data_IF_471266330591
#
_entry.id   IF_471266330591
#
_cell.length_a   1.000
_cell.length_b   1.000
_cell.length_c   1.000
_cell.angle_alpha   90.00
_cell.angle_beta   90.00
_cell.angle_gamma   90.00
#
_symmetry.space_group_name_H-M   'P 1'
#
loop_
_entity.id
_entity.type
_entity.pdbx_description
1 polymer ?
#
# COMPACT_ATOMS: atom_id res chain seq x y z
N UNK A 1 -48.00 47.84 46.34
CA UNK A 1 -47.55 47.29 44.76
C UNK A 1 -46.74 46.07 44.40
N UNK A 2 -46.13 45.22 45.11
CA UNK A 2 -45.06 44.37 45.50
C UNK A 2 -45.46 42.93 45.06
N UNK A 3 -46.92 42.42 45.10
CA UNK A 3 -47.11 40.71 45.14
C UNK A 3 -47.62 40.72 43.39
N UNK A 4 -47.90 41.80 42.56
CA UNK A 4 -48.67 40.95 41.52
C UNK A 4 -47.39 40.99 40.07
N UNK A 5 -46.42 41.16 40.53
CA UNK A 5 -45.73 40.76 39.18
C UNK A 5 -44.64 39.29 39.62
N UNK A 6 -44.79 38.70 40.70
CA UNK A 6 -44.49 37.71 41.31
C UNK A 6 -45.49 36.81 40.71
N UNK A 7 -46.87 36.56 40.45
CA UNK A 7 -47.63 35.52 40.01
C UNK A 7 -47.81 35.05 38.56
N UNK A 8 -47.45 36.36 37.75
CA UNK A 8 -47.64 36.51 36.66
C UNK A 8 -46.44 35.36 35.81
N UNK A 9 -45.39 36.18 36.54
CA UNK A 9 -43.91 35.16 36.21
C UNK A 9 -43.93 33.48 36.14
N UNK A 10 -44.22 33.05 37.62
CA UNK A 10 -44.70 31.84 38.14
C UNK A 10 -45.58 31.06 36.91
N UNK A 11 -46.38 31.60 36.87
CA UNK A 11 -47.91 31.29 35.54
C UNK A 11 -47.21 30.80 34.54
N UNK A 12 -46.13 31.79 33.61
CA UNK A 12 -45.86 31.74 32.45
C UNK A 12 -44.63 30.34 32.43
N UNK A 13 -44.87 30.34 33.63
CA UNK A 13 -43.17 29.34 33.70
C UNK A 13 -44.09 27.80 33.38
N UNK A 14 -44.54 27.74 34.50
CA UNK A 14 -45.49 26.61 34.80
C UNK A 14 -46.46 26.03 33.30
N UNK A 15 -47.34 27.27 32.49
CA UNK A 15 -47.55 26.97 31.27
C UNK A 15 -46.29 26.42 30.48
N UNK A 16 -44.99 26.72 30.56
CA UNK A 16 -44.07 26.75 29.84
C UNK A 16 -43.74 25.36 29.92
N UNK A 17 -43.79 24.62 30.76
CA UNK A 17 -43.30 23.43 31.12
C UNK A 17 -44.34 22.04 30.85
N UNK A 18 -45.56 22.71 31.28
CA UNK A 18 -46.74 21.97 30.72
C UNK A 18 -47.08 22.06 29.27
N UNK A 19 -46.59 22.68 28.36
CA UNK A 19 -46.66 22.72 26.72
C UNK A 19 -45.37 22.16 26.53
N UNK A 20 -44.25 22.41 27.11
CA UNK A 20 -42.78 21.55 26.77
C UNK A 20 -43.24 19.91 26.95
N UNK A 21 -43.87 19.80 27.65
CA UNK A 21 -44.31 18.36 28.37
C UNK A 21 -45.46 17.66 27.21
N UNK A 22 -46.29 18.18 27.22
CA UNK A 22 -47.34 18.05 25.89
C UNK A 22 -46.44 17.72 24.40
N UNK A 23 -46.00 18.31 24.25
CA UNK A 23 -44.76 18.15 22.83
C UNK A 23 -43.69 17.06 22.81
N UNK A 24 -43.17 17.22 23.95
CA UNK A 24 -42.65 15.56 23.81
C UNK A 24 -43.46 14.52 24.12
N UNK A 25 -44.09 14.28 24.54
CA UNK A 25 -45.04 13.05 25.20
C UNK A 25 -46.20 12.89 23.32
N UNK A 26 -46.29 14.20 22.54
CA UNK A 26 -47.05 14.24 21.20
C UNK A 26 -45.54 13.53 20.25
N UNK A 27 -44.46 14.32 20.46
CA UNK A 27 -43.41 13.58 19.89
C UNK A 27 -43.01 12.18 19.61
N UNK A 28 -43.32 11.66 21.27
CA UNK A 28 -42.83 10.41 21.47
C UNK A 28 -43.84 8.92 20.60
N UNK A 29 -45.37 9.52 20.86
CA UNK A 29 -46.04 8.59 20.77
C UNK A 29 -45.95 8.50 18.79
N UNK A 30 -45.31 9.58 18.07
CA UNK A 30 -45.34 9.69 17.13
C UNK A 30 -43.89 9.36 15.82
N UNK A 31 -42.67 8.61 17.14
CA UNK A 31 -41.49 8.32 17.01
C UNK A 31 -41.39 7.45 16.07
N UNK A 32 -42.53 6.34 15.75
CA UNK A 32 -42.34 5.48 14.27
C UNK A 32 -42.38 6.02 12.93
N UNK A 33 -43.86 6.96 12.76
CA UNK A 33 -43.61 7.93 11.72
C UNK A 33 -42.67 8.59 11.16
N UNK A 34 -42.12 9.32 12.69
CA UNK A 34 -41.04 10.63 12.35
C UNK A 34 -39.51 9.95 12.12
N UNK A 35 -39.41 8.36 12.34
CA UNK A 35 -38.52 7.49 11.74
C UNK A 35 -38.21 7.15 10.10
N UNK A 36 -40.02 6.52 9.66
CA UNK A 36 -40.05 6.53 8.55
C UNK A 36 -40.16 7.91 8.04
N UNK A 37 -40.43 8.97 8.16
CA UNK A 37 -40.47 10.44 7.11
C UNK A 37 -39.32 10.65 7.16
N UNK A 38 -37.83 10.55 8.08
CA UNK A 38 -36.62 11.00 7.93
C UNK A 38 -36.00 9.63 6.87
N UNK A 39 -36.07 8.59 7.12
CA UNK A 39 -35.91 7.48 6.11
C UNK A 39 -35.68 7.84 4.77
N UNK A 40 -37.36 8.09 4.32
CA UNK A 40 -37.78 8.86 3.34
C UNK A 40 -36.97 10.48 2.77
N UNK A 41 -36.64 11.06 4.27
CA UNK A 41 -36.29 12.36 3.42
C UNK A 41 -34.70 12.04 3.08
N UNK A 42 -33.64 11.06 3.87
CA UNK A 42 -32.32 11.00 3.73
C UNK A 42 -32.25 10.12 2.12
N UNK A 43 -33.46 9.37 1.93
CA UNK A 43 -33.33 8.45 0.62
C UNK A 43 -33.57 9.51 -0.54
N UNK A 44 -34.11 11.04 -0.27
CA UNK A 44 -34.87 11.64 -1.20
C UNK A 44 -33.52 12.76 -1.51
N UNK A 45 -32.52 13.20 -0.41
CA UNK A 45 -31.44 14.21 -0.23
C UNK A 45 -29.96 13.52 -0.27
N UNK A 46 -29.84 12.28 0.02
CA UNK A 46 -28.66 11.65 0.17
C UNK A 46 -28.20 10.42 -0.91
N UNK A 47 -28.20 10.60 -2.24
CA UNK A 47 -27.78 9.67 -3.08
C UNK A 47 -27.17 8.16 -3.02
N UNK A 48 -26.18 8.11 -2.26
CA UNK A 48 -26.20 6.95 -1.31
C UNK A 48 -26.76 6.25 -0.76
N UNK A 49 -27.71 7.07 -0.01
CA UNK A 49 -29.14 6.15 0.46
C UNK A 49 -30.19 5.48 -0.24
N UNK A 50 -30.32 6.40 -1.54
CA UNK A 50 -31.32 5.92 -2.47
C UNK A 50 -30.56 4.33 -3.15
N UNK A 51 -29.34 4.28 -2.80
CA UNK A 51 -28.48 2.96 -3.95
C UNK A 51 -28.67 2.33 -2.79
N UNK A 52 -29.30 2.00 -1.86
CA UNK A 52 -29.41 0.82 -1.01
C UNK A 52 -30.63 0.07 -1.17
N UNK A 53 -30.26 -1.62 -0.74
CA UNK A 53 -31.40 -2.18 -0.59
C UNK A 53 -32.49 -2.54 0.94
N UNK A 54 -33.59 -2.62 0.58
CA UNK A 54 -34.75 -2.54 1.96
C UNK A 54 -33.74 -3.28 3.05
N UNK A 55 -32.84 -4.14 3.52
CA UNK A 55 -32.36 -4.57 4.60
C UNK A 55 -31.42 -3.30 5.39
N UNK A 56 -30.64 -2.62 4.46
CA UNK A 56 -29.92 -1.57 5.15
C UNK A 56 -30.82 -0.34 5.25
N UNK A 57 -31.88 -0.15 4.87
CA UNK A 57 -33.20 0.86 5.11
C UNK A 57 -33.66 0.56 6.71
N UNK A 58 -34.09 -0.66 6.63
CA UNK A 58 -34.54 -1.29 8.11
C UNK A 58 -34.02 -1.10 8.94
N UNK A 59 -32.44 -1.23 8.97
CA UNK A 59 -31.35 -0.81 9.97
C UNK A 59 -31.30 0.70 10.02
N UNK A 60 -31.47 1.61 9.17
CA UNK A 60 -31.08 2.81 9.22
C UNK A 60 -32.49 3.62 10.32
N UNK A 61 -33.75 2.88 9.75
CA UNK A 61 -34.77 3.06 10.44
C UNK A 61 -34.94 2.75 12.17
N UNK A 62 -34.13 1.66 12.22
CA UNK A 62 -34.37 1.12 13.77
C UNK A 62 -33.45 2.44 14.38
N UNK A 63 -32.04 2.91 14.24
CA UNK A 63 -31.44 3.12 14.45
C UNK A 63 -31.87 4.90 14.48
N UNK A 64 -32.89 5.54 13.65
CA UNK A 64 -33.12 6.67 13.94
C UNK A 64 -34.25 6.47 14.62
N UNK A 65 -35.16 5.48 14.92
CA UNK A 65 -36.24 5.23 16.06
C UNK A 65 -35.70 5.63 16.98
N UNK A 66 -34.60 4.79 17.19
CA UNK A 66 -33.36 4.92 18.46
C UNK A 66 -33.02 6.03 19.05
N UNK A 67 -32.62 6.69 17.95
CA UNK A 67 -31.85 8.36 18.07
C UNK A 67 -33.37 9.11 18.64
N UNK A 68 -34.38 9.18 18.37
CA UNK A 68 -35.40 10.23 18.59
C UNK A 68 -35.82 9.63 19.84
N UNK A 69 -36.27 8.21 20.04
CA UNK A 69 -36.56 8.17 21.97
C UNK A 69 -35.50 8.50 23.17
N UNK A 70 -34.31 8.18 22.36
CA UNK A 70 -33.33 8.90 23.45
C UNK A 70 -33.11 10.46 23.34
N UNK A 71 -33.61 11.12 22.78
CA UNK A 71 -33.64 12.27 22.42
C UNK A 71 -34.79 12.86 23.40
N UNK A 72 -35.81 12.23 22.84
CA UNK A 72 -37.39 12.03 24.19
C UNK A 72 -36.77 12.24 25.56
N UNK A 73 -36.59 11.07 25.92
CA UNK A 73 -35.96 11.08 27.17
C UNK A 73 -35.23 11.65 27.88
N UNK A 74 -33.82 12.09 27.15
CA UNK A 74 -32.70 13.13 27.81
C UNK A 74 -33.23 14.22 27.99
N UNK A 75 -34.81 14.88 27.04
CA UNK A 75 -35.19 16.46 27.17
C UNK A 75 -36.32 16.25 28.42
N UNK A 76 -37.21 15.27 28.59
CA UNK A 76 -38.04 14.63 29.69
C UNK A 76 -37.13 14.90 30.77
N UNK A 77 -36.20 14.25 31.00
CA UNK A 77 -35.38 14.05 32.36
C UNK A 77 -34.46 15.19 32.87
N UNK A 78 -34.48 16.33 31.77
CA UNK A 78 -33.54 17.66 31.68
C UNK A 78 -32.21 17.34 31.93
N UNK A 79 -31.69 16.63 31.53
CA UNK A 79 -30.18 15.54 31.38
C UNK A 79 -29.43 16.16 30.08
N UNK A 80 -28.52 15.78 30.34
CA UNK A 80 -27.27 15.80 29.11
C UNK A 80 -27.17 14.50 28.49
N UNK A 81 -27.32 14.23 27.27
CA UNK A 81 -26.77 13.09 26.85
C UNK A 81 -25.41 12.19 27.19
N UNK A 82 -25.45 10.83 27.82
CA UNK A 82 -24.71 10.19 28.16
C UNK A 82 -23.65 9.22 26.91
N UNK A 83 -22.70 9.19 27.13
CA UNK A 83 -22.22 7.95 26.25
C UNK A 83 -22.82 6.56 25.97
N UNK A 84 -23.30 5.69 27.32
CA UNK A 84 -24.48 5.00 28.01
C UNK A 84 -25.45 4.91 26.90
N UNK A 85 -26.59 6.25 27.02
CA UNK A 85 -27.61 6.18 26.14
C UNK A 85 -27.52 6.41 24.64
N UNK A 86 -26.05 6.27 24.14
CA UNK A 86 -25.89 6.39 22.38
C UNK A 86 -25.23 4.62 22.48
N UNK A 87 -24.52 4.35 23.27
CA UNK A 87 -24.06 2.94 22.70
C UNK A 87 -24.10 2.21 21.67
N UNK A 88 -25.49 2.05 21.26
CA UNK A 88 -25.80 1.63 20.18
C UNK A 88 -25.69 2.23 18.99
N UNK A 89 -24.88 3.33 18.78
CA UNK A 89 -24.37 4.12 17.63
C UNK A 89 -23.11 2.72 17.12
N UNK A 90 -22.42 2.57 18.24
CA UNK A 90 -21.60 1.70 18.04
C UNK A 90 -21.40 1.13 16.72
N UNK A 91 -22.18 -0.23 16.99
CA UNK A 91 -22.65 -1.33 16.20
C UNK A 91 -23.11 -1.18 14.65
N UNK A 92 -23.62 -0.15 14.47
CA UNK A 92 -24.52 1.22 13.36
C UNK A 92 -23.53 1.06 12.50
N UNK A 93 -22.27 1.90 13.36
CA UNK A 93 -21.24 2.97 12.71
C UNK A 93 -19.92 2.00 12.58
N UNK A 94 -19.80 0.80 13.14
CA UNK A 94 -19.26 -0.44 12.47
C UNK A 94 -20.07 -1.39 10.71
N UNK A 95 -21.26 -1.41 11.14
CA UNK A 95 -22.31 -1.84 9.74
C UNK A 95 -22.14 -0.81 8.85
N UNK A 96 -21.82 0.05 8.78
CA UNK A 96 -21.87 0.93 8.08
C UNK A 96 -20.22 1.08 7.07
N UNK A 97 -19.21 1.10 8.30
CA UNK A 97 -18.27 1.00 7.94
C UNK A 97 -17.88 -0.51 6.79
N UNK A 98 -17.98 -1.54 7.57
CA UNK A 98 -17.86 -3.05 7.10
C UNK A 98 -18.58 -3.06 5.53
N UNK A 99 -19.96 -2.39 5.14
CA UNK A 99 -20.76 -2.28 3.94
C UNK A 99 -19.77 -0.53 3.21
N UNK A 100 -18.65 -1.00 3.17
CA UNK A 100 -18.15 0.47 2.42
C UNK A 100 -18.84 1.80 2.08
N UNK A 101 -20.08 2.03 3.49
CA UNK A 101 -20.89 3.10 3.14
C UNK A 101 -19.72 4.34 3.19
N UNK A 102 -19.66 5.77 2.90
CA UNK A 102 -19.04 6.92 3.14
C UNK A 102 -18.84 7.35 4.17
N UNK A 103 -18.43 7.92 5.16
CA UNK A 103 -18.16 8.77 5.97
C UNK A 103 -18.97 9.99 6.12
N UNK A 104 -18.99 11.01 5.09
CA UNK A 104 -19.23 11.91 4.93
C UNK A 104 -21.38 12.10 4.98
N UNK A 105 -21.92 11.30 3.86
CA UNK A 105 -22.68 10.66 3.70
C UNK A 105 -23.66 9.52 4.75
N UNK A 106 -22.69 8.93 5.90
CA UNK A 106 -23.10 8.74 7.10
C UNK A 106 -23.42 9.61 8.16
N UNK A 107 -22.54 11.07 8.17
CA UNK A 107 -22.79 12.02 8.99
C UNK A 107 -24.23 12.86 8.60
N UNK A 108 -24.01 12.84 7.17
CA UNK A 108 -24.68 13.97 6.67
C UNK A 108 -26.40 13.26 7.08
N UNK A 109 -26.60 12.08 6.96
CA UNK A 109 -27.64 11.38 7.56
C UNK A 109 -28.21 12.22 9.01
N UNK A 110 -27.11 12.25 10.09
CA UNK A 110 -27.58 12.80 11.10
C UNK A 110 -28.07 14.61 10.95
N UNK A 111 -27.94 14.72 10.10
CA UNK A 111 -28.04 16.06 9.64
C UNK A 111 -29.31 16.15 9.36
N UNK A 112 -29.54 15.42 8.18
CA UNK A 112 -30.82 15.37 7.70
C UNK A 112 -32.26 14.62 8.94
N UNK A 113 -31.72 13.71 9.37
CA UNK A 113 -32.70 13.40 10.56
C UNK A 113 -33.09 14.58 11.31
N UNK A 114 -32.16 15.48 12.46
CA UNK A 114 -32.05 16.23 12.79
C UNK A 114 -32.96 17.35 12.49
N UNK A 115 -33.14 17.64 11.01
CA UNK A 115 -33.82 18.16 10.32
C UNK A 115 -35.24 18.07 10.74
N UNK A 116 -35.76 16.87 10.37
CA UNK A 116 -37.11 16.53 10.19
C UNK A 116 -37.67 16.38 11.62
N UNK A 117 -36.80 15.94 12.74
CA UNK A 117 -37.43 15.87 14.18
C UNK A 117 -37.62 17.49 14.68
N UNK A 118 -36.41 18.42 14.46
CA UNK A 118 -36.85 19.73 14.56
C UNK A 118 -38.33 20.49 13.94
N UNK A 119 -38.16 20.06 12.87
CA UNK A 119 -39.86 20.61 11.87
C UNK A 119 -40.27 19.92 12.90
N UNK A 120 -41.11 18.53 12.84
CA UNK A 120 -41.67 18.20 13.85
C UNK A 120 -42.17 19.07 15.45
N UNK A 121 -40.80 19.33 16.05
CA UNK A 121 -41.05 20.12 17.17
C UNK A 121 -41.74 20.89 17.18
N UNK A 122 -41.35 21.90 15.79
CA UNK A 122 -42.02 22.96 15.28
C UNK A 122 -43.46 22.50 15.63
N UNK A 123 -43.96 21.84 14.35
CA UNK A 123 -44.97 21.55 13.78
C UNK A 123 -45.95 21.22 14.88
N UNK A 124 -45.49 20.49 16.46
CA UNK A 124 -46.11 20.13 17.29
C UNK A 124 -46.71 21.04 18.04
N UNK A 125 -45.71 22.21 18.16
CA UNK A 125 -45.77 23.29 19.39
C UNK A 125 -46.69 24.53 18.81
N UNK A 126 -47.62 24.29 17.45
CA UNK A 126 -48.82 25.17 17.22
C UNK A 126 -48.50 26.55 17.12
N UNK A 127 -49.64 27.05 17.03
CA UNK A 127 -49.80 28.80 16.80
C UNK A 127 -49.70 29.42 18.13
N UNK A 128 -49.69 28.90 19.48
CA UNK A 128 -49.44 29.88 21.34
C UNK A 128 -47.88 30.21 20.93
N UNK A 129 -48.27 31.44 21.94
CA UNK A 129 -46.95 31.96 22.24
C UNK A 129 -46.12 30.50 23.09
N UNK A 130 -46.69 30.25 23.92
CA UNK A 130 -46.25 29.26 25.21
C UNK A 130 -45.79 28.28 24.42
N UNK A 131 -45.85 27.79 23.37
CA UNK A 131 -45.82 26.48 22.65
C UNK A 131 -44.42 26.80 21.66
N UNK A 132 -44.73 27.58 21.04
CA UNK A 132 -43.09 28.55 19.98
C UNK A 132 -42.04 28.50 21.58
N UNK A 133 -42.55 29.64 22.65
CA UNK A 133 -41.28 29.65 23.96
C UNK A 133 -41.02 27.84 24.07
N UNK A 134 -42.08 27.04 24.56
CA UNK A 134 -41.40 25.75 24.66
C UNK A 134 -40.43 24.85 23.58
N UNK A 135 -40.68 24.83 22.09
CA UNK A 135 -40.16 24.37 21.35
C UNK A 135 -38.53 25.50 21.40
N UNK A 136 -38.04 26.44 21.78
CA UNK A 136 -36.78 27.42 21.94
C UNK A 136 -35.87 26.68 23.11
N UNK A 137 -36.85 26.40 23.91
CA UNK A 137 -36.07 25.98 25.09
C UNK A 137 -35.48 24.38 24.96
N UNK A 138 -35.97 23.71 23.95
CA UNK A 138 -35.56 22.59 23.12
C UNK A 138 -34.32 22.74 22.04
N UNK A 139 -34.22 23.50 21.85
CA UNK A 139 -33.65 23.91 20.39
C UNK A 139 -31.61 23.33 20.91
N UNK A 140 -31.35 24.47 21.67
CA UNK A 140 -29.96 24.04 22.31
C UNK A 140 -29.47 22.71 22.74
N UNK A 141 -30.54 22.16 23.60
CA UNK A 141 -30.51 20.65 24.06
C UNK A 141 -30.34 19.58 22.83
N UNK A 142 -31.25 19.85 21.86
CA UNK A 142 -31.10 19.10 20.46
C UNK A 142 -30.24 19.40 19.82
N UNK A 143 -29.57 20.80 19.82
CA UNK A 143 -28.32 20.84 19.19
C UNK A 143 -27.31 19.99 19.70
N UNK A 144 -26.64 20.01 21.09
CA UNK A 144 -25.87 19.01 21.57
C UNK A 144 -25.89 17.53 21.77
N UNK A 145 -27.29 17.13 21.56
CA UNK A 145 -27.27 15.99 21.47
C UNK A 145 -26.91 15.26 20.09
N UNK A 146 -27.41 16.18 18.93
CA UNK A 146 -27.21 15.71 17.46
C UNK A 146 -25.43 15.90 17.39
N UNK A 147 -24.95 16.65 18.13
CA UNK A 147 -23.53 16.86 18.36
C UNK A 147 -22.46 15.76 18.39
N UNK A 148 -23.04 15.57 19.94
CA UNK A 148 -22.82 14.82 20.64
C UNK A 148 -23.12 12.79 19.92
N UNK A 149 -23.85 12.91 19.51
CA UNK A 149 -24.36 11.72 18.77
C UNK A 149 -23.38 11.65 17.23
N UNK A 150 -23.12 12.54 16.74
CA UNK A 150 -22.28 12.46 15.52
C UNK A 150 -21.29 12.43 15.41
N UNK A 151 -20.58 12.84 16.38
CA UNK A 151 -19.27 12.83 16.66
C UNK A 151 -18.66 11.50 17.14
N UNK A 152 -19.72 10.77 17.94
CA UNK A 152 -19.40 9.60 18.65
C UNK A 152 -19.59 8.70 17.46
N UNK A 153 -20.28 8.75 16.58
CA UNK A 153 -20.33 7.73 15.53
C UNK A 153 -19.35 8.05 14.68
N UNK A 154 -18.78 9.25 14.06
CA UNK A 154 -18.01 9.32 13.37
C UNK A 154 -16.61 8.34 14.34
N UNK A 155 -16.26 8.64 15.19
CA UNK A 155 -15.13 8.36 16.02
C UNK A 155 -15.28 6.90 15.68
N UNK A 156 -16.76 5.94 16.19
CA UNK A 156 -16.49 4.68 16.37
C UNK A 156 -16.62 4.25 14.86
N UNK A 157 -16.85 4.61 13.80
CA UNK A 157 -16.73 4.51 12.16
C UNK A 157 -15.36 4.70 11.54
N UNK A 158 -14.77 5.83 12.35
CA UNK A 158 -12.94 5.94 11.82
C UNK A 158 -12.19 4.75 12.81
N UNK A 159 -12.31 4.62 13.95
CA UNK A 159 -12.00 3.57 14.73
C UNK A 159 -11.83 2.31 13.91
N UNK A 160 -12.73 2.18 13.38
CA UNK A 160 -13.48 0.23 12.90
C UNK A 160 -12.85 0.43 11.62
N UNK A 161 -12.54 1.31 10.77
CA UNK A 161 -11.66 1.79 9.43
C UNK A 161 -10.46 1.48 9.89
N UNK A 162 -9.75 2.14 10.73
CA UNK A 162 -8.60 2.08 11.50
C UNK A 162 -7.90 0.54 11.66
N UNK A 163 -8.74 0.18 12.41
CA UNK A 163 -8.39 -1.84 12.77
C UNK A 163 -8.47 -2.68 11.86
N UNK A 164 -9.67 -2.23 10.68
CA UNK A 164 -9.86 -3.29 10.01
C UNK A 164 -8.47 -2.86 8.68
N UNK A 165 -8.05 -1.45 8.39
CA UNK A 165 -6.77 -1.48 7.66
C UNK A 165 -5.30 -2.16 8.03
N UNK A 166 -5.64 -1.97 9.99
CA UNK A 166 -4.31 -2.44 10.13
C UNK A 166 -4.59 -3.87 10.32
N UNK A 167 -5.39 -4.60 10.38
CA UNK A 167 -5.96 -6.49 10.17
C UNK A 167 -5.34 -6.50 9.23
N UNK A 168 -5.74 -5.78 7.80
CA UNK A 168 -5.57 -6.53 6.05
C UNK A 168 -4.50 -6.00 5.98
N UNK A 169 -3.26 -4.96 6.60
CA UNK A 169 -2.11 -5.05 6.79
C UNK A 169 -0.91 -5.91 7.34
N UNK A 170 -1.81 -6.43 8.62
CA UNK A 170 -1.20 -7.29 9.28
C UNK A 170 -1.41 -9.03 8.85
N UNK A 171 -2.44 -9.27 8.05
CA UNK A 171 -2.97 -10.55 7.05
C UNK A 171 -2.12 -10.30 5.93
N UNK A 172 -2.03 -9.26 5.40
CA UNK A 172 -1.07 -9.82 4.32
C UNK A 172 0.68 -9.82 4.72
N UNK A 173 1.24 -9.14 5.31
CA UNK A 173 2.67 -9.24 6.25
C UNK A 173 2.27 -10.84 6.53
N UNK A 174 1.56 -11.32 7.20
CA UNK A 174 1.46 -12.91 7.45
C UNK A 174 1.64 -13.91 6.37
N UNK A 175 0.60 -13.48 5.51
CA UNK A 175 0.42 -14.06 3.96
C UNK A 175 1.71 -13.93 3.75
N UNK A 176 2.54 -13.15 3.35
CA UNK A 176 3.61 -13.25 2.99
C UNK A 176 4.76 -13.78 4.00
N UNK A 177 5.18 -13.66 5.05
CA UNK A 177 6.17 -14.74 5.77
C UNK A 177 5.31 -15.96 5.42
N UNK A 178 4.64 -16.68 5.52
CA UNK A 178 3.89 -17.87 5.41
C UNK A 178 4.33 -18.55 3.76
N UNK A 179 4.52 -17.52 2.67
CA UNK A 179 4.51 -17.60 1.34
C UNK A 179 6.50 -17.70 1.41
N UNK A 180 6.99 -16.82 2.19
CA UNK A 180 8.64 -17.01 1.72
C UNK A 180 8.71 -18.49 3.16
N UNK A 181 8.22 -18.64 3.79
CA UNK A 181 8.36 -20.15 3.75
C UNK A 181 8.42 -21.22 3.15
N UNK A 182 7.60 -20.92 2.26
CA UNK A 182 7.00 -22.05 1.12
C UNK A 182 5.97 -23.21 1.31
N UNK A 183 5.34 -22.08 2.48
CA UNK A 183 3.97 -22.94 2.55
C UNK A 183 2.93 -21.63 2.01
N UNK A 184 1.73 -22.47 1.35
CA UNK A 184 0.36 -22.01 0.99
C UNK A 184 -0.47 -21.89 1.77
N UNK A 185 -1.59 -21.13 1.82
CA UNK A 185 -2.84 -21.11 3.09
C UNK A 185 -3.38 -21.97 2.25
N UNK A 186 -4.32 -22.72 3.24
CA UNK A 186 -5.29 -23.19 3.21
C UNK A 186 -6.98 -22.80 3.23
N UNK A 187 -6.64 -22.15 4.41
CA UNK A 187 -8.16 -21.60 4.72
C UNK A 187 -7.96 -20.66 5.54
N UNK A 188 -8.97 -20.09 5.81
CA UNK A 188 -9.25 -18.55 7.03
C UNK A 188 -8.80 -17.35 5.63
N UNK A 189 -8.52 -16.35 7.14
CA UNK A 189 -8.12 -14.69 5.84
C UNK A 189 -7.18 -15.10 5.35
N UNK A 190 -5.97 -15.45 5.87
CA UNK A 190 -5.11 -15.68 4.75
C UNK A 190 -4.90 -15.94 3.11
N UNK A 191 -5.98 -16.97 3.06
CA UNK A 191 -6.53 -17.64 1.76
C UNK A 191 -7.31 -16.71 1.00
N UNK A 192 -7.77 -16.06 1.65
CA UNK A 192 -9.15 -14.75 1.07
C UNK A 192 -8.07 -14.04 0.78
N UNK A 193 -7.30 -13.48 1.54
CA UNK A 193 -6.06 -12.39 0.89
C UNK A 193 -5.32 -12.73 -0.28
N UNK A 194 -4.68 -14.08 0.33
CA UNK A 194 -4.20 -14.53 -1.17
C UNK A 194 -5.52 -14.56 -2.43
N UNK A 195 -5.97 -14.90 -2.67
CA UNK A 195 -6.98 -15.36 -3.89
C UNK A 195 -7.49 -13.58 -4.30
N UNK A 196 -7.81 -12.42 -3.10
CA UNK A 196 -7.53 -10.83 -3.55
C UNK A 196 -6.66 -10.55 -4.25
N UNK A 197 -5.44 -11.55 -4.13
CA UNK A 197 -4.31 -11.04 -4.63
C UNK A 197 -3.61 -11.86 -6.07
N UNK A 198 -4.52 -12.37 -6.20
CA UNK A 198 -4.84 -13.62 -7.81
C UNK A 198 -3.35 -14.76 -7.43
N UNK A 199 -3.08 -15.26 -5.74
CA UNK A 199 -1.78 -16.48 -5.44
C UNK A 199 -3.01 -17.05 -5.54
N UNK A 200 -3.35 -17.94 -6.29
CA UNK A 200 -4.30 -19.24 -6.18
C UNK A 200 -3.37 -20.33 -6.06
N UNK A 201 -3.53 -21.40 -4.24
CA UNK A 201 -2.95 -22.44 -4.30
C UNK A 201 -2.53 -23.59 -4.99
N UNK A 202 -4.23 -23.59 -5.59
CA UNK A 202 -4.38 -24.53 -6.95
C UNK A 202 -3.96 -24.72 -7.83
N UNK A 203 -3.68 -23.09 -8.65
CA UNK A 203 -3.04 -22.55 -9.92
C UNK A 203 -1.54 -22.70 -9.75
N UNK A 204 -1.26 -23.12 -11.14
CA UNK A 204 0.35 -23.40 -11.36
C UNK A 204 0.62 -21.54 -12.17
N UNK A 205 -0.27 -20.86 -11.62
CA UNK A 205 -0.09 -19.20 -12.30
C UNK A 205 1.55 -19.07 -11.91
N UNK A 206 2.64 -18.58 -13.15
CA UNK A 206 3.74 -18.22 -13.06
C UNK A 206 3.37 -16.70 -11.48
N UNK A 207 4.86 -16.97 -10.89
CA UNK A 207 4.80 -15.86 -9.76
C UNK A 207 6.54 -15.17 -10.12
N UNK A 208 6.58 -14.24 -9.48
CA UNK A 208 7.70 -13.19 -8.91
C UNK A 208 7.50 -12.93 -7.80
N UNK A 209 8.81 -12.97 -7.34
CA UNK A 209 9.42 -12.27 -6.26
C UNK A 209 10.19 -10.54 -6.25
N UNK A 210 9.50 -9.79 -6.22
CA UNK A 210 10.30 -8.37 -5.98
C UNK A 210 10.76 -8.15 -4.65
N UNK A 211 12.17 -7.91 -4.19
CA UNK A 211 12.54 -7.24 -3.11
C UNK A 211 12.98 -6.00 -3.61
N UNK A 212 12.60 -5.10 -2.40
CA UNK A 212 12.69 -3.20 -2.68
C UNK A 212 13.35 -3.02 -1.44
N UNK A 213 14.23 -1.89 -1.89
CA UNK A 213 14.71 -1.27 -0.28
C UNK A 213 14.98 0.52 -0.73
N UNK A 214 14.20 1.79 0.09
CA UNK A 214 15.20 2.80 -0.08
C UNK A 214 16.26 3.01 0.09
N UNK A 215 17.28 3.92 -0.47
CA UNK A 215 18.78 4.12 -0.67
C UNK A 215 18.53 6.07 -0.15
N UNK A 216 19.24 6.16 1.14
CA UNK A 216 19.90 7.10 1.55
C UNK A 216 19.75 7.15 2.85
N UNK A 217 20.50 8.25 3.24
CA UNK A 217 20.51 8.54 4.66
C UNK A 217 19.16 9.16 6.13
N UNK A 218 18.12 9.57 5.27
CA UNK A 218 16.92 10.06 5.78
C UNK A 218 15.69 9.25 4.87
N UNK A 219 15.60 8.31 5.33
CA UNK A 219 14.41 7.08 4.47
C UNK A 219 13.13 7.46 5.52
N UNK A 220 12.55 8.83 5.37
CA UNK A 220 11.21 8.86 6.27
C UNK A 220 9.94 7.92 5.93
N UNK A 221 9.18 7.61 7.08
CA UNK A 221 8.39 6.43 6.65
C UNK A 221 7.34 6.41 5.92
N UNK A 222 6.91 7.80 5.21
CA UNK A 222 6.20 8.26 4.45
C UNK A 222 6.47 7.04 2.97
N UNK A 223 7.94 8.12 2.28
CA UNK A 223 8.68 7.59 1.62
C UNK A 223 8.61 5.90 1.13
N UNK A 224 8.09 5.02 2.45
CA UNK A 224 8.37 3.69 2.46
C UNK A 224 6.86 3.44 1.96
N UNK A 225 5.78 4.06 2.73
CA UNK A 225 4.65 3.48 2.57
C UNK A 225 4.08 4.07 1.03
N UNK A 226 5.12 5.00 0.50
CA UNK A 226 4.87 5.85 -1.01
C UNK A 226 4.93 4.51 -1.99
N UNK A 227 6.40 4.14 -1.82
CA UNK A 227 7.03 3.11 -2.31
C UNK A 227 6.39 1.80 -2.89
N UNK A 228 5.75 1.21 -1.69
CA UNK A 228 5.38 0.30 -1.36
C UNK A 228 3.89 0.28 -2.13
N UNK A 229 3.19 1.03 -1.69
CA UNK A 229 2.05 1.20 -2.61
C UNK A 229 2.12 1.40 -4.00
N UNK A 230 3.26 1.78 -4.74
CA UNK A 230 3.45 2.06 -5.98
C UNK A 230 3.16 0.87 -6.47
N UNK A 231 4.46 0.01 -5.89
CA UNK A 231 4.97 -1.71 -6.13
C UNK A 231 3.56 -2.55 -6.18
N UNK A 232 2.61 -2.33 -5.42
CA UNK A 232 1.16 -2.77 -5.62
C UNK A 232 0.27 -2.69 -6.34
N UNK A 233 0.80 -1.54 -7.22
CA UNK A 233 -0.06 -1.16 -8.78
C UNK A 233 0.70 -1.63 -9.88
N UNK A 234 1.92 -2.25 -9.78
CA UNK A 234 2.52 -2.41 -10.76
C UNK A 234 1.98 -4.28 -11.38
N UNK A 235 1.08 -4.78 -10.60
CA UNK A 235 0.78 -6.04 -11.33
C UNK A 235 0.04 -5.59 -12.67
N UNK A 236 0.13 -7.17 -13.19
CA UNK A 236 0.14 -7.19 -14.43
C UNK A 236 -1.50 -8.02 -14.80
N UNK A 237 -2.32 -8.81 -13.89
CA UNK A 237 -2.85 -9.66 -13.63
C UNK A 237 -4.38 -8.59 -12.84
N UNK A 238 -5.61 -8.82 -13.33
CA UNK A 238 -6.40 -8.19 -12.98
C UNK A 238 -6.43 -7.70 -11.61
N UNK A 239 -5.64 -8.59 -10.35
CA UNK A 239 -5.27 -8.65 -9.61
C UNK A 239 -4.21 -7.32 -8.98
N UNK A 240 -4.34 -6.48 -7.80
CA UNK A 240 -2.80 -5.68 -7.49
C UNK A 240 -2.16 -6.87 -7.08
N UNK A 241 -1.09 -6.40 -6.74
CA UNK A 241 0.18 -7.05 -6.37
C UNK A 241 0.33 -7.22 -4.64
N UNK A 242 0.63 -8.60 -3.85
CA UNK A 242 0.70 -8.74 -2.62
C UNK A 242 1.74 -7.66 -2.07
N UNK A 243 1.58 -6.88 -1.46
CA UNK A 243 3.03 -5.86 -1.30
C UNK A 243 3.13 -5.81 0.22
N UNK A 244 4.35 -5.90 0.66
CA UNK A 244 4.35 -5.25 2.85
C UNK A 244 5.14 -4.84 3.03
N UNK A 245 5.90 -3.79 3.88
CA UNK A 245 7.19 -3.31 3.93
C UNK A 245 7.44 -4.35 5.70
N UNK A 246 8.28 -5.25 5.01
CA UNK A 246 8.95 -6.28 5.84
C UNK A 246 10.65 -5.47 6.61
N UNK A 247 10.28 -4.83 7.89
CA UNK A 247 11.14 -4.19 8.28
C UNK A 247 11.96 -3.43 7.87
N UNK A 248 13.11 -3.49 6.92
CA UNK A 248 13.80 -2.15 6.59
C UNK A 248 13.54 -2.05 5.01
N UNK A 249 12.98 -3.19 4.37
CA UNK A 249 12.51 -3.64 3.15
C UNK A 249 11.03 -4.10 2.63
N UNK A 250 10.40 -3.87 1.11
CA UNK A 250 9.47 -4.01 0.94
C UNK A 250 9.88 -5.26 0.11
N UNK A 251 8.56 -5.97 0.11
CA UNK A 251 8.47 -7.67 -0.45
C UNK A 251 7.15 -7.43 -1.16
N UNK A 252 7.80 -7.46 -2.14
CA UNK A 252 6.05 -8.00 -3.39
C UNK A 252 6.02 -9.21 -4.07
N UNK A 253 5.03 -10.08 -4.10
CA UNK A 253 4.71 -11.15 -4.82
C UNK A 253 4.25 -10.90 -6.14
N UNK A 254 3.79 -10.82 -7.41
CA UNK A 254 2.84 -10.18 -8.49
C UNK A 254 2.73 -11.85 -8.69
N UNK A 255 1.40 -12.33 -9.32
CA UNK A 255 1.27 -12.81 -10.15
C UNK A 255 0.75 -12.79 -11.14
N UNK A 256 1.35 -13.15 -12.61
CA UNK A 256 1.69 -12.75 -13.61
C UNK A 256 0.28 -13.37 -14.13
N UNK A 257 -0.63 -14.73 -13.85
CA UNK A 257 -1.25 -15.07 -14.87
C UNK A 257 -1.09 -15.73 -15.56
N UNK A 258 -1.94 -16.74 -16.31
CA UNK A 258 -2.09 -17.51 -17.33
C UNK A 258 -1.61 -16.69 -19.03
N UNK A 259 -0.27 -16.84 -19.32
CA UNK A 259 0.15 -16.13 -20.36
C UNK A 259 0.46 -14.78 -20.36
N UNK A 260 1.01 -14.67 -18.82
CA UNK A 260 1.90 -13.50 -18.44
C UNK A 260 3.36 -13.16 -18.12
N UNK A 261 3.72 -12.24 -18.99
CA UNK A 261 5.16 -12.15 -19.79
C UNK A 261 5.74 -10.98 -18.60
N UNK A 262 7.04 -11.92 -18.32
CA UNK A 262 7.54 -11.14 -17.17
C UNK A 262 8.08 -9.59 -17.59
N UNK A 263 8.42 -9.35 -19.12
CA UNK A 263 9.40 -8.25 -19.35
C UNK A 263 8.60 -7.45 -19.36
N UNK A 264 7.06 -7.26 -19.18
CA UNK A 264 6.02 -6.41 -19.05
C UNK A 264 5.93 -5.44 -17.49
N UNK A 265 6.65 -6.84 -16.51
CA UNK A 265 6.58 -6.61 -15.23
C UNK A 265 7.48 -5.97 -14.47
N UNK A 266 8.81 -6.35 -15.46
CA UNK A 266 10.01 -5.28 -15.78
C UNK A 266 9.84 -4.08 -15.83
N UNK A 267 8.98 -4.03 -17.41
CA UNK A 267 8.75 -2.43 -17.91
C UNK A 267 8.22 -1.54 -16.42
N UNK A 268 7.05 -2.25 -15.98
CA UNK A 268 6.01 -1.62 -15.31
C UNK A 268 7.29 -1.13 -13.66
N UNK A 269 7.97 -1.68 -12.90
CA UNK A 269 8.39 -1.87 -12.18
C UNK A 269 9.69 -0.83 -12.42
N UNK A 270 10.17 -0.54 -13.27
CA UNK A 270 11.33 0.27 -14.05
C UNK A 270 10.43 1.67 -14.15
N UNK A 271 9.20 1.86 -14.79
CA UNK A 271 8.45 2.98 -14.44
C UNK A 271 8.15 3.49 -12.91
N UNK A 272 7.58 2.41 -12.35
CA UNK A 272 7.52 2.48 -10.78
C UNK A 272 9.10 3.13 -10.32
N UNK A 273 10.35 2.72 -10.22
CA UNK A 273 11.37 3.10 -9.98
C UNK A 273 11.82 4.80 -10.65
N UNK A 274 11.43 5.04 -11.67
CA UNK A 274 11.92 6.36 -12.29
C UNK A 274 10.30 7.67 -11.78
N UNK A 275 9.41 7.23 -11.70
CA UNK A 275 8.58 7.77 -10.66
C UNK A 275 8.61 8.31 -9.84
N UNK A 276 9.37 7.65 -8.75
CA UNK A 276 9.65 7.61 -7.36
C UNK A 276 10.87 8.38 -7.17
N UNK A 277 11.61 8.03 -8.23
CA UNK A 277 12.94 8.99 -8.15
C UNK A 277 12.86 10.38 -8.95
N UNK A 278 11.74 10.74 -9.80
CA UNK A 278 11.74 12.26 -9.88
C UNK A 278 10.70 12.69 -8.58
N UNK A 279 9.92 11.91 -7.82
CA UNK A 279 9.75 12.46 -6.35
C UNK A 279 11.09 12.99 -5.24
N UNK A 280 12.36 11.76 -5.85
CA UNK A 280 13.00 12.40 -4.82
C UNK A 280 13.39 10.91 -3.79
N UNK A 281 12.17 9.71 -4.16
CA UNK A 281 12.37 8.49 -3.45
C UNK A 281 13.52 8.11 -4.04
N UNK A 282 14.74 7.51 -3.89
CA UNK A 282 15.53 6.57 -4.64
C UNK A 282 15.27 4.89 -4.21
N UNK A 283 14.87 4.30 -5.03
CA UNK A 283 14.72 2.91 -4.48
C UNK A 283 15.26 1.70 -5.84
N UNK A 284 15.80 0.77 -4.60
CA UNK A 284 16.84 -0.29 -5.73
C UNK A 284 15.75 -1.56 -5.88
N UNK A 285 15.57 -2.14 -6.35
CA UNK A 285 14.65 -3.28 -6.61
C UNK A 285 15.47 -4.35 -7.54
N UNK A 286 14.81 -5.87 -6.58
CA UNK A 286 15.73 -7.05 -7.59
C UNK A 286 14.21 -7.94 -7.48
N UNK A 287 14.68 -7.98 -8.71
CA UNK A 287 13.64 -9.22 -9.01
C UNK A 287 13.69 -10.74 -9.47
N UNK A 288 13.21 -11.24 -8.66
CA UNK A 288 13.30 -12.62 -8.86
C UNK A 288 13.57 -13.78 -10.16
N UNK A 289 13.62 -14.89 -10.41
CA UNK A 289 13.27 -15.73 -11.54
C UNK A 289 11.89 -15.98 -11.62
N UNK A 290 11.40 -16.39 -12.86
CA UNK A 290 9.74 -16.76 -13.10
C UNK A 290 9.95 -18.13 -12.06
N UNK A 291 9.22 -18.44 -11.13
CA UNK A 291 8.69 -19.81 -10.48
C UNK A 291 6.84 -20.11 -10.65
N UNK A 292 7.02 -21.12 -10.40
CA UNK A 292 5.34 -21.83 -11.05
C UNK A 292 4.97 -22.86 -9.93
N UNK A 293 5.40 -22.12 -8.63
CA UNK A 293 4.71 -22.92 -7.50
C UNK A 293 4.87 -22.03 -6.13
N UNK A 294 4.51 -21.76 -5.05
CA UNK A 294 4.21 -21.20 -3.68
C UNK A 294 5.60 -21.86 -3.18
N UNK A 295 5.60 -23.12 -3.50
CA UNK A 295 6.68 -23.72 -2.73
C UNK A 295 8.43 -23.11 -3.05
N UNK A 296 8.28 -22.52 -4.32
CA UNK A 296 9.44 -22.11 -4.51
C UNK A 296 10.01 -20.57 -4.25
N UNK A 297 8.90 -19.65 -3.78
CA UNK A 297 9.02 -18.31 -3.31
C UNK A 297 9.83 -18.21 -2.14
N UNK A 298 10.42 -18.81 -1.60
CA UNK A 298 11.77 -18.59 -0.40
C UNK A 298 12.80 -18.49 -1.33
N UNK A 299 13.21 -19.41 -2.20
CA UNK A 299 14.16 -19.36 -3.38
C UNK A 299 14.32 -18.36 -4.15
N UNK A 300 13.06 -17.54 -4.70
CA UNK A 300 12.91 -16.70 -5.30
C UNK A 300 13.15 -15.33 -5.15
N UNK A 301 12.45 -15.32 -3.72
CA UNK A 301 12.85 -14.28 -2.41
C UNK A 301 14.52 -14.67 -2.49
N UNK A 302 15.34 -15.11 -2.09
CA UNK A 302 16.69 -14.86 -2.14
C UNK A 302 17.20 -14.58 -3.10
N UNK A 303 16.66 -14.91 -4.45
CA UNK A 303 16.87 -14.75 -5.91
C UNK A 303 16.79 -13.09 -5.56
N UNK A 304 15.78 -12.62 -5.97
CA UNK A 304 15.56 -11.21 -5.45
C UNK A 304 16.31 -9.96 -4.88
N UNK A 305 16.64 -10.88 -3.43
CA UNK A 305 17.20 -9.87 -2.79
C UNK A 305 19.36 -10.06 -2.69
N UNK A 306 19.99 -10.83 -3.66
CA UNK A 306 20.60 -11.10 -4.30
C UNK A 306 21.05 -10.50 -4.86
N UNK A 307 20.44 -9.72 -5.75
CA UNK A 307 20.56 -9.10 -6.83
C UNK A 307 20.89 -7.71 -6.32
N UNK A 308 20.15 -7.28 -4.90
CA UNK A 308 20.30 -6.03 -4.88
C UNK A 308 21.80 -5.60 -4.76
N UNK A 309 22.60 -6.26 -4.19
CA UNK A 309 23.87 -6.32 -3.58
C UNK A 309 24.95 -5.42 -4.89
N UNK A 310 24.33 -5.73 -5.90
CA UNK A 310 25.00 -5.35 -7.35
C UNK A 310 24.16 -3.95 -8.41
N UNK A 311 23.24 -3.54 -7.28
CA UNK A 311 22.31 -2.25 -7.73
C UNK A 311 23.28 -0.88 -7.26
N UNK A 312 23.80 0.07 -7.64
CA UNK A 312 24.55 1.19 -7.24
C UNK A 312 23.99 2.05 -5.96
N UNK A 313 24.44 2.98 -5.56
CA UNK A 313 23.40 3.86 -4.43
C UNK A 313 22.52 4.77 -4.38
N UNK A 314 22.55 5.03 -5.97
CA UNK A 314 21.34 5.82 -6.28
C UNK A 314 20.33 4.61 -7.14
N UNK A 315 20.07 3.76 -6.84
CA UNK A 315 19.30 2.35 -6.94
C UNK A 315 18.83 2.42 -8.54
N UNK A 316 17.86 1.83 -8.63
CA UNK A 316 17.95 1.25 -10.19
C UNK A 316 16.45 -0.04 -9.40
N UNK A 317 17.10 -0.85 -10.79
CA UNK A 317 16.25 -2.57 -11.06
C UNK A 317 17.02 -3.35 -11.44
N UNK A 318 17.50 -4.29 -11.05
CA UNK A 318 17.93 -5.44 -11.22
C UNK A 318 16.69 -6.58 -11.59
N UNK A 319 16.75 -7.11 -12.65
CA UNK A 319 15.70 -8.17 -13.15
C UNK A 319 16.24 -9.29 -13.92
N UNK A 320 16.09 -10.23 -12.76
CA UNK A 320 17.01 -11.79 -13.61
C UNK A 320 15.85 -12.11 -14.80
N UNK A 321 14.71 -11.78 -14.96
CA UNK A 321 14.34 -12.06 -16.38
C UNK A 321 14.56 -11.51 -17.60
N UNK A 322 15.64 -10.89 -17.23
CA UNK A 322 16.05 -9.72 -18.53
C UNK A 322 17.61 -10.21 -18.25
N UNK A 323 18.37 -10.80 -17.60
CA UNK A 323 19.82 -11.30 -17.36
C UNK A 323 20.13 -12.26 -17.46
N UNK A 324 20.62 -12.71 -18.87
CA UNK A 324 21.30 -13.99 -19.43
C UNK A 324 22.04 -14.53 -18.19
N UNK A 325 22.14 -16.27 -18.21
CA UNK A 325 23.13 -17.10 -17.22
C UNK A 325 24.26 -16.42 -17.37
N UNK A 326 25.07 -15.97 -17.97
CA UNK A 326 26.59 -15.47 -18.76
C UNK A 326 26.55 -13.96 -18.16
N UNK A 327 25.46 -12.66 -18.08
CA UNK A 327 25.90 -12.05 -17.21
C UNK A 327 25.54 -12.05 -15.68
N UNK A 328 24.67 -12.54 -15.06
CA UNK A 328 24.15 -13.40 -13.73
C UNK A 328 25.57 -13.74 -13.00
N UNK A 329 26.53 -14.99 -13.98
CA UNK A 329 27.78 -15.52 -13.51
C UNK A 329 28.49 -14.26 -13.42
N UNK A 330 28.58 -13.32 -14.32
CA UNK A 330 29.77 -12.01 -14.05
C UNK A 330 29.47 -11.08 -12.94
N UNK A 331 28.12 -11.14 -12.98
CA UNK A 331 27.48 -10.33 -11.48
C UNK A 331 28.10 -10.66 -9.76
N UNK A 332 28.03 -12.21 -9.99
CA UNK A 332 28.60 -12.91 -9.02
C UNK A 332 29.35 -13.30 -9.16
N UNK A 333 30.62 -13.01 -9.74
CA UNK A 333 32.34 -12.97 -9.65
C UNK A 333 32.71 -12.23 -7.95
N UNK A 334 33.62 -13.02 -7.45
CA UNK A 334 34.61 -12.53 -6.92
C UNK A 334 35.62 -11.62 -7.21
N UNK A 335 36.19 -11.64 -6.31
CA UNK A 335 37.87 -10.87 -6.67
C UNK A 335 38.60 -11.75 -7.02
N UNK A 336 38.56 -12.97 -6.61
CA UNK A 336 39.06 -14.02 -7.44
C UNK A 336 39.22 -14.52 -9.05
N UNK A 337 37.81 -14.45 -9.16
CA UNK A 337 37.25 -14.50 -10.52
C UNK A 337 37.72 -13.28 -11.53
N UNK A 338 37.81 -12.17 -10.84
CA UNK A 338 38.04 -10.74 -11.68
C UNK A 338 39.84 -10.74 -11.64
N UNK A 339 40.39 -11.58 -10.49
CA UNK A 339 42.29 -11.55 -10.90
C UNK A 339 42.46 -12.37 -11.98
N UNK A 340 41.77 -13.55 -11.90
CA UNK A 340 41.99 -14.04 -13.29
C UNK A 340 42.05 -13.79 -14.39
N UNK A 341 41.49 -12.83 -14.97
CA UNK A 341 41.12 -12.23 -16.15
C UNK A 341 42.56 -11.46 -16.67
N UNK A 342 43.11 -12.00 -17.65
CA UNK A 342 44.77 -11.69 -18.27
C UNK A 342 44.84 -9.87 -18.49
N UNK A 343 45.94 -9.21 -17.38
CA UNK A 343 46.00 -7.50 -17.51
C UNK A 343 45.90 -6.97 -18.52
N UNK A 344 46.60 -7.91 -19.77
CA UNK A 344 46.43 -6.94 -21.10
C UNK A 344 44.90 -7.10 -21.16
N UNK A 345 44.01 -7.34 -21.29
CA UNK A 345 43.06 -7.52 -21.66
C UNK A 345 42.36 -6.56 -20.73
N UNK A 346 42.68 -6.31 -19.74
CA UNK A 346 42.14 -5.28 -18.75
C UNK A 346 42.13 -3.81 -19.01
N UNK A 347 43.79 -3.82 -19.03
CA UNK A 347 43.76 -2.92 -19.87
C UNK A 347 43.66 -2.22 -20.93
N UNK A 348 43.27 -2.83 -21.88
CA UNK A 348 42.60 -2.65 -23.10
C UNK A 348 41.32 -2.48 -23.12
N UNK A 349 40.62 -2.19 -22.41
CA UNK A 349 39.33 -2.49 -22.17
C UNK A 349 39.16 -1.00 -21.56
N UNK A 350 40.00 -1.40 -20.04
CA UNK A 350 39.96 0.61 -19.61
C UNK A 350 40.40 1.88 -20.52
N UNK A 351 41.53 1.20 -21.06
CA UNK A 351 41.87 2.80 -22.19
C UNK A 351 40.30 2.63 -23.46
N UNK A 352 40.26 1.25 -23.38
CA UNK A 352 38.77 1.32 -24.42
C UNK A 352 37.12 2.24 -24.04
N UNK A 353 37.22 2.11 -22.59
CA UNK A 353 36.52 2.53 -22.23
C UNK A 353 36.28 4.26 -21.84
N UNK A 354 37.89 4.66 -21.33
CA UNK A 354 38.17 6.37 -21.97
C UNK A 354 37.99 6.75 -23.30
N UNK A 355 38.26 6.02 -24.10
CA UNK A 355 37.83 6.21 -25.73
C UNK A 355 36.53 6.24 -26.36
N UNK A 356 35.28 6.06 -25.48
CA UNK A 356 33.96 5.55 -25.90
C UNK A 356 34.00 4.18 -26.35
N UNK A 357 34.51 3.38 -25.72
CA UNK A 357 34.36 1.95 -26.30
C UNK A 357 34.22 1.24 -27.10
N UNK A 358 34.49 1.46 -27.87
CA UNK A 358 34.67 0.83 -29.81
C UNK A 358 35.00 -0.15 -29.94
N UNK A 359 36.48 -0.45 -29.26
CA UNK A 359 36.56 -2.54 -29.25
C UNK A 359 35.68 -3.35 -29.19
N UNK A 360 35.28 -2.73 -27.56
CA UNK A 360 33.94 -3.36 -26.69
C UNK A 360 32.60 -4.47 -27.37
N UNK A 361 32.14 -2.99 -28.09
CA UNK A 361 31.27 -2.91 -29.26
C UNK A 361 31.80 -3.45 -30.63
N UNK A 362 32.91 -3.33 -30.89
CA UNK A 362 33.15 -4.44 -31.96
C UNK A 362 33.42 -5.84 -31.34
N UNK A 363 33.86 -6.18 -30.05
CA UNK A 363 33.72 -7.56 -29.78
C UNK A 363 32.22 -7.81 -29.70
N UNK A 364 31.87 -7.28 -28.62
CA UNK A 364 29.86 -7.77 -28.78
C UNK A 364 29.27 -7.97 -30.15
N UNK A 365 29.46 -7.24 -30.75
CA UNK A 365 28.79 -6.98 -32.42
C UNK A 365 29.71 -8.32 -33.39
N UNK A 366 30.92 -8.71 -33.06
CA UNK A 366 30.95 -9.78 -33.77
C UNK A 366 30.27 -10.74 -33.14
N UNK A 367 30.71 -11.11 -31.59
CA UNK A 367 29.82 -12.44 -30.96
C UNK A 367 28.35 -12.38 -31.50
N UNK A 368 27.82 -11.40 -31.30
CA UNK A 368 26.17 -11.36 -31.81
C UNK A 368 25.79 -11.86 -33.13
N UNK A 369 26.89 -11.35 -34.02
CA UNK A 369 27.14 -12.05 -35.80
C UNK A 369 27.35 -13.53 -35.51
N UNK A 370 27.60 -14.10 -34.62
CA UNK A 370 28.23 -15.79 -34.96
C UNK A 370 29.57 -15.67 -35.51
N UNK A 371 30.37 -14.94 -34.74
CA UNK A 371 32.14 -14.71 -35.76
C UNK A 371 32.01 -14.34 -37.03
N UNK A 372 30.68 -13.75 -37.29
CA UNK A 372 30.68 -13.43 -38.56
C UNK A 372 30.76 -11.70 -39.45
N UNK A 373 32.23 -11.36 -39.59
CA UNK A 373 32.97 -10.10 -39.74
C UNK A 373 32.40 -9.32 -40.29
N UNK A 374 31.46 -9.40 -41.54
CA UNK A 374 30.69 -9.21 -42.49
C UNK A 374 29.37 -8.40 -41.78
N UNK A 375 28.62 -8.98 -41.22
CA UNK A 375 27.29 -8.95 -40.58
C UNK A 375 27.82 -8.03 -39.29
N UNK A 376 28.44 -8.55 -38.27
CA UNK A 376 29.44 -7.14 -37.31
C UNK A 376 29.81 -6.33 -37.84
N UNK A 377 30.09 -5.60 -39.22
CA UNK A 377 30.22 -4.35 -39.53
C UNK A 377 29.33 -3.42 -40.05
N UNK A 378 28.61 -4.50 -40.85
CA UNK A 378 26.77 -3.99 -41.18
C UNK A 378 26.41 -3.55 -40.14
N UNK A 379 26.07 -4.39 -38.91
CA UNK A 379 25.68 -3.80 -37.55
C UNK A 379 26.23 -2.26 -36.85
N UNK A 380 27.56 -2.42 -37.01
CA UNK A 380 28.26 -0.99 -36.66
C UNK A 380 28.22 0.03 -37.51
N UNK A 381 27.85 -0.34 -38.73
CA UNK A 381 27.19 0.74 -39.49
C UNK A 381 29.11 1.03 -39.71
N UNK A 382 30.02 0.25 -40.13
CA UNK A 382 31.40 0.45 -40.63
C UNK A 382 31.60 -0.54 -41.55
N UNK A 383 32.94 0.56 -42.55
CA UNK A 383 33.62 -0.79 -43.61
C UNK A 383 33.84 -1.78 -42.84
N UNK A 384 33.96 -2.70 -43.63
CA UNK A 384 34.73 -4.41 -43.63
C UNK A 384 36.31 -4.10 -43.03
N UNK A 385 36.57 -3.27 -43.57
CA UNK A 385 37.85 -3.13 -42.79
C UNK A 385 38.40 -2.34 -42.16
N UNK A 386 37.77 -1.37 -41.83
CA UNK A 386 37.70 -0.88 -40.28
C UNK A 386 37.41 -2.18 -39.29
N UNK A 387 36.12 -3.22 -39.52
CA UNK A 387 35.87 -4.14 -38.21
C UNK A 387 37.08 -4.84 -38.48
N UNK A 388 37.83 -5.60 -39.21
CA UNK A 388 39.20 -6.32 -39.64
C UNK A 388 40.12 -5.50 -38.94
N UNK A 389 40.94 -4.27 -39.05
CA UNK A 389 41.75 -3.41 -38.11
C UNK A 389 41.49 -3.57 -36.83
N UNK A 390 40.41 -3.39 -36.43
CA UNK A 390 39.57 -3.68 -34.93
C UNK A 390 40.19 -4.53 -33.97
N UNK A 391 39.07 -5.77 -34.79
CA UNK A 391 40.12 -7.01 -34.48
C UNK A 391 41.62 -7.29 -34.65
N UNK A 392 41.94 -7.17 -35.44
CA UNK A 392 43.84 -7.47 -35.20
C UNK A 392 44.35 -6.39 -34.28
N UNK A 393 43.80 -5.50 -34.21
CA UNK A 393 44.42 -4.51 -33.04
C UNK A 393 44.16 -4.86 -31.43
N UNK A 394 43.04 -5.71 -31.55
CA UNK A 394 42.55 -6.18 -30.21
C UNK A 394 43.39 -7.69 -29.80
N UNK A 395 43.83 -8.21 -30.68
CA UNK A 395 44.58 -9.62 -31.32
C UNK A 395 45.95 -9.52 -30.41
N UNK A 396 46.27 -8.04 -31.36
CA UNK A 396 47.75 -8.12 -31.11
C UNK A 396 48.23 -7.54 -30.14
N UNK A 397 47.31 -6.65 -29.42
CA UNK A 397 47.33 -6.06 -27.83
C UNK A 397 47.25 -6.50 -26.25
N UNK A 398 46.31 -7.83 -26.73
CA UNK A 398 45.65 -8.90 -25.61
C UNK A 398 46.10 -10.24 -26.25
N UNK A 399 46.76 -10.54 -27.35
CA UNK A 399 47.02 -12.32 -27.73
C UNK A 399 46.02 -12.82 -27.81
N UNK A 400 44.79 -12.24 -27.85
CA UNK A 400 43.48 -13.27 -27.93
C UNK A 400 42.80 -13.17 -29.79
N UNK A 401 42.72 -14.24 -30.38
CA UNK A 401 42.27 -14.21 -31.30
C UNK A 401 41.03 -14.62 -31.39
N UNK A 402 39.99 -13.13 -32.07
CA UNK A 402 38.70 -13.39 -31.64
C UNK A 402 37.81 -14.48 -32.86
N UNK A 403 38.35 -14.99 -33.51
CA UNK A 403 37.75 -16.60 -34.30
C UNK A 403 37.87 -17.69 -33.66
N UNK A 404 39.13 -17.65 -32.22
CA UNK A 404 38.92 -18.63 -31.81
C UNK A 404 37.86 -18.75 -30.49
N UNK A 405 37.02 -19.75 -30.50
CA UNK A 405 36.09 -19.55 -29.13
C UNK A 405 36.29 -19.18 -28.24
N UNK A 406 37.51 -19.97 -27.51
CA UNK A 406 37.90 -19.69 -25.75
C UNK A 406 38.46 -18.41 -25.89
N UNK A 407 39.19 -17.69 -26.75
CA UNK A 407 39.70 -16.36 -26.53
C UNK A 407 38.68 -15.42 -27.11
N UNK A 408 37.55 -15.33 -27.69
CA UNK A 408 36.52 -14.73 -27.83
C UNK A 408 35.92 -14.57 -25.98
N UNK A 409 35.69 -16.03 -26.02
CA UNK A 409 34.68 -15.74 -24.08
C UNK A 409 34.94 -15.41 -22.95
N UNK A 410 37.13 -15.39 -23.16
CA UNK A 410 37.92 -14.70 -22.12
C UNK A 410 37.72 -12.98 -22.14
N UNK A 411 37.05 -12.70 -23.57
CA UNK A 411 37.32 -11.83 -23.85
C UNK A 411 35.96 -10.68 -23.52
N UNK A 412 34.74 -11.64 -23.60
CA UNK A 412 33.33 -11.40 -23.23
C UNK A 412 33.41 -11.58 -21.56
N UNK A 413 33.56 -12.51 -21.16
CA UNK A 413 33.91 -12.79 -19.73
C UNK A 413 34.32 -11.15 -19.25
N UNK A 414 35.46 -10.59 -19.38
CA UNK A 414 36.40 -9.44 -19.16
C UNK A 414 35.56 -8.75 -19.16
N UNK A 415 34.96 -8.18 -20.65
CA UNK A 415 34.01 -7.19 -20.41
C UNK A 415 32.73 -7.40 -19.18
N UNK A 416 32.17 -8.27 -19.49
CA UNK A 416 31.19 -8.47 -18.46
C UNK A 416 31.05 -8.31 -17.20
N UNK A 417 32.40 -8.77 -16.37
CA UNK A 417 32.67 -8.38 -15.23
C UNK A 417 33.58 -6.42 -15.50
N UNK A 418 33.51 -6.23 -16.56
CA UNK A 418 33.90 -5.08 -16.36
C UNK A 418 32.49 -3.98 -16.39
N UNK A 419 31.87 -4.15 -16.79
CA UNK A 419 30.00 -3.65 -16.84
C UNK A 419 29.57 -3.54 -15.45
N UNK A 420 29.58 -4.61 -15.07
CA UNK A 420 29.37 -4.93 -13.94
C UNK A 420 29.90 -4.10 -12.51
N UNK A 421 31.01 -3.96 -12.76
CA UNK A 421 31.92 -2.71 -12.27
C UNK A 421 31.42 -1.58 -11.67
N UNK A 422 30.47 -1.31 -10.40
CA UNK A 422 30.60 -0.37 -10.23
C UNK A 422 31.95 0.60 -9.59
N UNK A 423 31.85 2.07 -10.33
CA UNK A 423 33.52 2.63 -10.36
C UNK A 423 34.01 2.46 -9.44
N UNK A 424 35.30 1.82 -10.16
CA UNK A 424 36.26 1.20 -8.88
C UNK A 424 36.98 2.72 -8.88
N UNK A 425 37.04 3.26 -7.83
CA UNK A 425 37.78 3.97 -6.47
C UNK A 425 37.26 4.36 -5.49
N UNK A 426 36.85 3.41 -4.62
CA UNK A 426 36.47 3.85 -3.13
C UNK A 426 36.31 2.67 -2.16
N UNK A 427 37.55 2.20 -1.56
CA UNK A 427 38.00 1.78 -0.50
C UNK A 427 37.20 1.99 0.58
N UNK A 428 35.86 2.35 0.72
CA UNK A 428 34.95 2.88 1.38
C UNK A 428 33.55 2.60 1.40
N UNK A 429 33.28 2.04 0.06
CA UNK A 429 31.64 1.75 -0.37
C UNK A 429 31.78 0.35 0.17
N UNK A 430 31.15 0.13 1.11
CA UNK A 430 30.63 -1.09 1.90
C UNK A 430 29.19 -1.34 0.73
N UNK A 431 29.20 -2.54 0.56
CA UNK A 431 27.94 -3.04 -0.16
C UNK A 431 26.51 -2.59 0.36
N UNK A 432 25.60 -2.84 -0.44
CA UNK A 432 23.95 -2.83 0.53
C UNK A 432 24.14 -4.05 2.10
N UNK A 433 24.87 -3.66 3.35
CA UNK A 433 25.33 -4.53 3.61
C UNK A 433 24.79 -3.97 5.27
N UNK A 434 23.85 -2.52 5.10
CA UNK A 434 23.37 -1.69 6.68
C UNK A 434 21.90 -2.02 6.50
N UNK A 435 21.01 -2.34 5.59
CA UNK A 435 19.56 -2.92 5.76
C UNK A 435 19.23 -4.07 6.48
N UNK A 436 20.11 -5.57 6.47
CA UNK A 436 19.79 -6.71 6.20
C UNK A 436 20.27 -7.46 7.49
N UNK A 437 21.49 -7.22 7.84
CA UNK A 437 21.85 -8.27 9.18
C UNK A 437 21.56 -6.94 10.60
N UNK A 438 20.50 -7.46 11.09
CA UNK A 438 20.65 -7.28 12.93
C UNK A 438 20.38 -8.58 12.77
N UNK A 439 21.32 -9.43 13.58
CA UNK A 439 21.57 -10.80 14.00
C UNK A 439 20.14 -11.35 14.75
N UNK A 440 20.35 -12.84 14.55
CA UNK A 440 20.04 -13.92 15.66
C UNK A 440 20.35 -13.80 16.64
N UNK A 441 19.55 -13.34 17.43
CA UNK A 441 19.40 -13.07 18.75
C UNK A 441 19.61 -14.33 19.61
N UNK A 442 20.86 -15.04 19.69
CA UNK A 442 20.89 -16.27 21.01
C UNK A 442 21.25 -15.31 21.90
N UNK A 443 20.17 -15.17 23.19
CA UNK A 443 20.16 -14.68 24.31
C UNK A 443 21.40 -15.78 25.33
N UNK A 444 22.47 -15.19 25.07
CA UNK A 444 23.67 -15.09 26.24
C UNK A 444 23.05 -14.75 27.78
N UNK A 445 22.79 -15.56 28.22
CA UNK A 445 22.39 -15.68 29.74
C UNK A 445 23.39 -15.17 30.51
N UNK A 446 23.92 -14.63 31.18
CA UNK A 446 24.69 -14.31 32.45
C UNK A 446 23.89 -14.96 33.57
N UNK A 447 24.69 -16.03 33.38
CA UNK A 447 24.22 -17.45 34.90
C UNK A 447 25.19 -15.90 36.20
N UNK A 448 24.17 -15.65 37.08
CA UNK A 448 24.47 -15.29 38.35
C UNK A 448 24.18 -16.37 39.71
N UNK A 449 24.93 -16.64 40.15
CA UNK A 449 25.77 -17.55 41.06
C UNK A 449 26.95 -17.86 41.10
N UNK A 450 27.64 -17.72 42.19
CA UNK A 450 27.54 -17.19 43.52
C UNK A 450 29.23 -17.63 43.87
N UNK A 451 29.64 -17.27 45.43
CA UNK A 451 29.80 -16.67 46.29
C UNK A 451 31.49 -16.11 46.47
N UNK A 452 31.74 -15.10 47.71
CA UNK A 452 32.05 -14.88 48.89
C UNK A 452 32.50 -13.62 48.97
#
# INVERSE_FOLDING_TARGET
MSAAFSTGTLSDTENLRTERARILAELLDAVDELADRAVETMRREIPAYEARGSEFRADVREQVGRHYRTKLAVLMEERTVTFEDIAFTRRASMRRAQSGFDLADYINAFRVGQQVFWEAVVEHAGRSYAGHEAALTMASPLMRYCDFASTHAANAYAEFQQYAAAESVRESRDLVELLLCGEAPTRGPQLATALAHGLNPDSRSPLVVVAAVLVGPDVKADARHAACAAIARSGISKHRTLAVVRQSEIVAVPALGPGGDPERLCDRLQSVQENLLAEGIVLAMGISTVVEAMAQLPRAYEEARGVLEYLPEDGGVAALPRISPFEYMALRADDTARHLVDPRVSDLLAEDRMRGGVLTATIRAFAAADLNLRAAAERLQIHHNTAQYRLRRIQERTGRNLRHFTDLVDLLVAIALQDVLPPANNPGRKRLVSATNETDGTADVPSAHEPR
#
